data_IF_966381282572
#
_entry.id   IF_966381282572
#
_cell.length_a   1.000
_cell.length_b   1.000
_cell.length_c   1.000
_cell.angle_alpha   90.00
_cell.angle_beta   90.00
_cell.angle_gamma   90.00
#
_symmetry.space_group_name_H-M   'P 1'
#
loop_
_entity.id
_entity.type
_entity.pdbx_description
1 polymer ?
#
# COMPACT_ATOMS: atom_id res chain seq x y z
N UNK A 1 10.35 -32.92 -1.49
CA UNK A 1 9.55 -33.75 -0.80
C UNK A 1 8.34 -33.66 -0.31
N UNK A 2 7.38 -33.54 -1.17
CA UNK A 2 5.72 -33.17 -1.03
C UNK A 2 5.01 -33.78 0.17
N UNK A 3 5.51 -34.89 0.50
CA UNK A 3 5.01 -35.93 1.32
C UNK A 3 5.72 -35.54 2.91
N UNK A 4 7.08 -34.94 2.62
CA UNK A 4 7.15 -34.63 4.35
C UNK A 4 7.49 -32.88 4.37
N UNK A 5 7.05 -32.91 3.18
CA UNK A 5 7.09 -31.00 3.50
C UNK A 5 5.45 -30.20 3.42
N UNK A 6 5.69 -28.96 4.86
CA UNK A 6 4.43 -28.91 4.90
C UNK A 6 4.93 -27.06 4.25
N UNK A 7 4.09 -26.61 3.18
CA UNK A 7 3.99 -24.78 2.97
C UNK A 7 2.97 -24.35 3.49
N UNK A 8 3.23 -23.70 4.48
CA UNK A 8 2.08 -22.16 4.89
C UNK A 8 2.24 -21.18 4.67
N UNK A 9 1.53 -20.19 3.98
CA UNK A 9 1.38 -19.24 3.72
C UNK A 9 0.16 -18.28 4.17
N UNK A 10 0.68 -17.14 4.95
CA UNK A 10 -0.37 -16.28 5.47
C UNK A 10 0.25 -15.22 5.67
N UNK A 11 -0.85 -13.94 6.15
CA UNK A 11 -0.55 -12.80 6.78
C UNK A 11 -0.46 -13.20 8.24
N UNK A 12 0.33 -11.88 8.85
CA UNK A 12 0.10 -11.80 10.43
C UNK A 12 -0.88 -11.09 10.77
N UNK A 13 -1.52 -10.62 10.11
CA UNK A 13 -2.93 -9.44 10.27
C UNK A 13 -3.05 -9.11 8.54
N UNK A 14 -4.91 -8.34 9.03
CA UNK A 14 -5.49 -7.98 7.95
C UNK A 14 -4.42 -6.55 7.93
N UNK A 15 -4.91 -5.89 6.48
CA UNK A 15 -4.06 -4.46 6.24
C UNK A 15 -5.23 -3.39 5.43
N UNK A 16 -6.02 -2.92 6.57
CA UNK A 16 -6.93 -2.07 6.54
C UNK A 16 -8.09 -2.08 5.55
N UNK A 17 -8.55 -3.68 5.24
CA UNK A 17 -9.87 -4.02 4.54
C UNK A 17 -9.88 -3.51 3.15
N UNK A 18 -8.72 -3.73 2.56
CA UNK A 18 -8.96 -3.65 0.96
C UNK A 18 -9.74 -4.07 0.24
N UNK A 19 -10.24 -3.41 -0.54
CA UNK A 19 -11.60 -3.65 -1.31
C UNK A 19 -10.81 -2.76 -2.83
N UNK A 20 -11.61 -4.01 -3.63
CA UNK A 20 -10.95 -4.25 -4.87
C UNK A 20 -12.02 -3.70 -5.93
N UNK A 21 -11.83 -3.23 -6.62
CA UNK A 21 -12.84 -2.56 -7.91
C UNK A 21 -14.05 -1.45 -7.16
N UNK A 22 -13.06 -0.43 -6.75
CA UNK A 22 -13.81 0.55 -6.02
C UNK A 22 -14.25 1.78 -6.83
N UNK A 23 -15.42 1.27 -7.28
CA UNK A 23 -15.63 2.84 -8.53
C UNK A 23 -16.94 1.80 -9.30
N UNK A 24 -16.63 1.84 -10.64
CA UNK A 24 -17.35 1.54 -12.20
C UNK A 24 -17.27 0.08 -12.19
N UNK A 25 -17.28 -0.54 -11.27
CA UNK A 25 -16.91 -2.39 -11.06
C UNK A 25 -15.98 -2.65 -12.36
N UNK A 26 -14.37 -1.68 -12.27
CA UNK A 26 -13.27 -1.87 -12.87
C UNK A 26 -11.97 -1.95 -12.10
N UNK A 27 -11.23 -2.62 -12.33
CA UNK A 27 -10.24 -2.99 -11.71
C UNK A 27 -9.10 -3.04 -12.87
N UNK A 28 -7.84 -2.01 -11.89
CA UNK A 28 -6.64 -1.61 -13.05
C UNK A 28 -5.60 -1.82 -12.35
N UNK A 29 -5.71 -3.05 -12.04
CA UNK A 29 -4.14 -3.53 -10.98
C UNK A 29 -2.59 -3.08 -11.85
N UNK A 30 -2.93 -3.36 -13.27
CA UNK A 30 -1.67 -3.21 -13.82
C UNK A 30 -1.13 -1.68 -13.82
N UNK A 31 -1.88 -0.95 -13.51
CA UNK A 31 -1.18 0.96 -13.37
C UNK A 31 -0.47 0.88 -11.70
N UNK A 32 -0.71 -0.04 -10.93
CA UNK A 32 0.39 -0.11 -9.91
C UNK A 32 1.49 -0.51 -10.10
N UNK A 33 1.76 -1.31 -11.44
CA UNK A 33 3.42 -1.62 -11.59
C UNK A 33 3.72 -0.24 -12.28
N UNK A 34 3.62 1.01 -12.59
CA UNK A 34 4.11 2.02 -12.72
C UNK A 34 4.67 2.97 -11.89
N UNK A 35 3.97 2.66 -10.50
CA UNK A 35 4.36 2.84 -9.56
C UNK A 35 5.94 2.36 -8.73
N UNK A 36 6.52 3.52 -8.92
CA UNK A 36 8.50 3.10 -8.50
C UNK A 36 9.07 3.11 -7.22
N UNK A 37 8.14 4.14 -6.69
CA UNK A 37 7.94 4.39 -5.28
C UNK A 37 7.20 3.68 -4.33
N UNK A 38 7.25 3.34 -3.08
CA UNK A 38 6.33 3.15 -1.95
C UNK A 38 6.07 4.69 -1.65
N UNK A 39 4.81 4.96 -1.30
CA UNK A 39 4.65 5.97 0.10
C UNK A 39 5.90 6.29 0.83
N UNK A 40 6.03 5.74 1.87
CA UNK A 40 7.39 5.53 2.37
C UNK A 40 8.66 6.22 2.05
N UNK A 41 9.05 5.65 0.84
CA UNK A 41 10.48 5.78 -0.07
C UNK A 41 9.77 7.49 -0.54
N UNK A 42 8.98 7.52 -1.07
CA UNK A 42 8.55 8.45 -2.30
C UNK A 42 7.97 9.93 -0.71
N UNK A 43 7.47 9.70 0.18
CA UNK A 43 7.58 10.50 1.55
C UNK A 43 9.47 11.32 1.78
N UNK A 44 10.31 9.84 2.09
CA UNK A 44 11.58 10.61 2.29
C UNK A 44 12.11 11.11 0.97
N UNK A 45 12.07 11.22 -0.07
CA UNK A 45 12.19 11.61 -1.58
C UNK A 45 11.63 13.10 -1.61
N UNK A 46 10.86 13.18 -1.16
CA UNK A 46 9.79 14.70 -1.11
C UNK A 46 10.59 15.60 0.00
N UNK A 47 10.63 14.95 1.39
CA UNK A 47 11.81 15.55 2.36
C UNK A 47 12.90 16.03 2.21
N UNK A 48 13.49 14.96 1.35
CA UNK A 48 14.88 15.05 0.94
C UNK A 48 15.20 16.06 0.01
N UNK A 49 14.21 15.97 -0.97
CA UNK A 49 13.85 17.28 -1.89
C UNK A 49 13.78 18.90 -1.75
N UNK A 50 12.90 18.64 -0.74
CA UNK A 50 12.79 20.07 0.52
C UNK A 50 14.04 20.24 0.96
N UNK A 51 14.85 19.86 1.48
CA UNK A 51 16.21 20.23 1.85
C UNK A 51 17.09 20.08 0.69
N UNK A 52 17.07 19.70 -0.24
CA UNK A 52 18.12 20.13 -0.85
C UNK A 52 17.90 21.45 -1.90
N UNK A 53 16.43 21.76 -2.38
CA UNK A 53 16.18 22.61 -2.53
C UNK A 53 15.18 24.02 -2.31
N UNK A 54 15.59 25.12 -2.01
CA UNK A 54 14.50 26.03 -1.43
C UNK A 54 12.94 26.42 -2.06
N UNK A 55 13.17 26.64 -3.45
CA UNK A 55 11.74 26.54 -4.56
C UNK A 55 12.07 25.64 -5.47
N UNK A 56 10.74 24.77 -5.51
CA UNK A 56 10.48 23.72 -6.63
C UNK A 56 9.05 24.26 -7.07
N UNK A 57 8.99 24.41 -8.31
CA UNK A 57 7.85 24.67 -8.79
C UNK A 57 6.63 23.64 -9.35
N UNK A 58 5.27 24.31 -9.65
CA UNK A 58 4.16 23.00 -9.82
C UNK A 58 4.83 22.30 -11.04
N UNK A 59 5.43 22.83 -11.88
CA UNK A 59 5.52 21.95 -13.03
C UNK A 59 7.78 20.53 -12.88
N UNK A 60 7.90 21.37 -12.01
CA UNK A 60 9.14 19.90 -11.56
C UNK A 60 8.98 19.03 -10.61
N UNK A 61 7.56 19.60 -9.72
CA UNK A 61 6.89 18.87 -8.99
C UNK A 61 6.19 17.72 -9.73
N UNK A 62 5.20 18.37 -10.64
CA UNK A 62 4.80 17.38 -11.52
C UNK A 62 5.79 16.36 -11.95
N UNK A 63 6.95 16.50 -13.21
CA UNK A 63 7.63 15.55 -13.59
C UNK A 63 7.90 14.92 -12.51
N UNK A 64 9.15 15.62 -11.09
CA UNK A 64 9.08 14.15 -10.11
C UNK A 64 8.30 13.03 -9.94
N UNK A 65 6.83 13.78 -9.91
CA UNK A 65 5.91 12.89 -9.80
C UNK A 65 5.58 11.89 -10.51
N UNK A 66 5.60 12.18 -11.88
CA UNK A 66 5.49 11.69 -13.12
C UNK A 66 6.41 10.27 -13.25
N UNK A 67 7.88 10.91 -12.86
CA UNK A 67 9.11 9.97 -12.93
C UNK A 67 9.03 8.47 -11.35
N UNK A 68 8.64 8.92 -10.14
CA UNK A 68 8.35 8.28 -9.01
C UNK A 68 6.87 7.31 -9.22
N UNK A 69 5.62 7.89 -10.38
CA UNK A 69 4.30 7.05 -9.86
C UNK A 69 3.99 6.79 -11.43
N UNK A 70 4.85 7.68 -12.29
CA UNK A 70 3.88 7.21 -13.72
C UNK A 70 2.86 8.17 -14.22
N UNK A 71 2.62 9.02 -12.96
CA UNK A 71 1.51 10.19 -13.56
C UNK A 71 1.97 11.05 -14.78
N UNK A 72 0.82 11.58 -15.50
CA UNK A 72 0.69 11.76 -16.54
C UNK A 72 1.59 11.61 -17.83
N UNK A 73 2.23 10.36 -17.69
CA UNK A 73 3.48 9.80 -18.82
C UNK A 73 2.82 8.47 -19.36
N UNK A 74 3.00 7.58 -18.15
CA UNK A 74 1.81 6.43 -18.28
C UNK A 74 0.64 6.03 -17.94
N UNK A 75 0.29 7.00 -16.92
CA UNK A 75 -1.31 6.77 -16.43
C UNK A 75 -1.67 8.27 -16.26
N UNK A 76 -2.93 8.30 -16.81
CA UNK A 76 -3.65 9.78 -17.26
C UNK A 76 -4.14 9.84 -15.55
N UNK A 77 -4.15 11.31 -15.40
CA UNK A 77 -4.75 11.70 -14.24
C UNK A 77 -5.36 12.73 -14.80
N UNK A 78 -6.69 12.40 -13.86
CA UNK A 78 -7.90 13.35 -14.22
C UNK A 78 -7.85 14.89 -13.62
N UNK A 79 -8.41 16.02 -14.12
CA UNK A 79 -8.03 17.19 -13.38
C UNK A 79 -8.48 17.55 -11.42
N UNK A 80 -9.16 16.34 -11.36
CA UNK A 80 -9.48 16.07 -9.62
C UNK A 80 -8.39 15.49 -9.08
N UNK A 81 -7.66 14.24 -9.59
CA UNK A 81 -6.33 13.88 -9.11
C UNK A 81 -4.89 14.99 -9.31
N UNK A 82 -5.37 15.27 -10.49
CA UNK A 82 -4.03 16.84 -10.45
C UNK A 82 -4.54 17.76 -9.41
N UNK A 83 -5.47 17.93 -8.93
CA UNK A 83 -5.73 19.36 -8.10
C UNK A 83 -5.26 18.83 -6.70
N UNK A 84 -6.06 17.51 -6.11
CA UNK A 84 -5.62 17.05 -5.24
C UNK A 84 -4.11 16.96 -4.97
N UNK A 85 -3.22 16.67 -5.90
CA UNK A 85 -1.50 16.67 -6.19
C UNK A 85 -1.26 17.86 -5.98
N UNK A 86 -1.77 19.09 -6.17
CA UNK A 86 -1.58 20.13 -6.17
C UNK A 86 -1.51 21.13 -5.10
N UNK A 87 -2.89 20.95 -4.63
CA UNK A 87 -3.65 21.25 -3.11
C UNK A 87 -2.33 21.04 -2.34
N UNK A 88 -2.26 19.32 -2.21
CA UNK A 88 -1.39 19.27 -1.22
C UNK A 88 0.51 19.72 -1.33
N UNK A 89 0.77 19.99 -2.67
CA UNK A 89 1.93 20.75 -2.94
C UNK A 89 1.91 22.10 -2.50
N UNK A 90 1.04 22.92 -2.89
CA UNK A 90 0.93 24.15 -2.47
C UNK A 90 0.92 23.87 -0.85
N UNK A 91 0.13 23.35 -0.33
CA UNK A 91 0.61 23.31 1.49
C UNK A 91 1.66 23.43 1.90
N UNK A 92 2.03 22.59 1.14
CA UNK A 92 3.60 21.83 2.00
C UNK A 92 4.69 22.40 1.11
N UNK A 93 4.86 22.97 -0.10
CA UNK A 93 6.50 23.73 -0.54
C UNK A 93 5.70 25.38 -0.69
N UNK A 94 4.24 25.79 -0.73
CA UNK A 94 4.34 27.08 -1.50
C UNK A 94 3.80 27.71 0.31
N UNK A 95 2.68 27.32 1.04
CA UNK A 95 2.42 28.10 1.85
C UNK A 95 3.21 27.28 3.04
N UNK A 96 4.69 26.45 2.99
CA UNK A 96 5.30 26.18 4.26
C UNK A 96 4.59 25.63 5.03
N UNK A 97 3.46 24.97 5.53
CA UNK A 97 2.71 24.11 6.17
C UNK A 97 2.16 22.82 5.92
N UNK A 98 3.94 22.20 6.44
CA UNK A 98 3.97 20.54 6.26
C UNK A 98 3.44 20.07 7.53
N UNK A 99 2.08 19.70 7.61
CA UNK A 99 1.50 18.56 8.45
C UNK A 99 1.33 17.22 8.05
N UNK A 100 2.82 16.09 8.68
CA UNK A 100 3.13 15.07 8.31
C UNK A 100 1.60 13.87 8.83
N UNK A 101 1.36 13.40 8.18
CA UNK A 101 0.46 11.96 9.05
C UNK A 101 1.35 11.49 9.42
N UNK A 102 0.79 11.23 10.81
CA UNK A 102 1.03 10.44 11.81
C UNK A 102 0.55 9.36 11.86
N UNK A 103 1.51 8.00 11.65
CA UNK A 103 1.10 6.53 11.81
C UNK A 103 1.69 6.01 13.03
N UNK A 104 1.64 4.91 13.61
CA UNK A 104 2.40 4.18 14.43
C UNK A 104 3.93 4.03 14.28
N UNK A 105 4.16 3.55 12.65
CA UNK A 105 5.09 3.15 12.40
C UNK A 105 6.12 4.39 11.43
N UNK A 106 5.37 5.37 10.91
CA UNK A 106 5.96 6.16 10.05
C UNK A 106 5.41 7.93 10.02
N UNK A 107 5.60 8.89 9.92
CA UNK A 107 5.38 10.24 9.71
C UNK A 107 5.86 10.29 8.35
N UNK A 108 4.61 10.34 7.54
CA UNK A 108 4.23 10.31 5.98
C UNK A 108 4.26 11.96 5.49
N UNK A 109 4.81 12.63 4.36
CA UNK A 109 4.82 13.79 3.97
C UNK A 109 3.26 13.60 3.32
N UNK A 110 2.93 14.91 3.36
CA UNK A 110 1.20 15.14 2.67
C UNK A 110 1.14 15.18 1.52
N UNK A 111 2.20 15.11 0.56
CA UNK A 111 1.95 15.22 -0.89
C UNK A 111 2.53 13.46 -1.09
N UNK A 112 3.31 12.68 -0.52
CA UNK A 112 3.44 11.41 -0.94
C UNK A 112 2.27 10.62 -0.28
N UNK A 113 1.40 11.07 0.79
CA UNK A 113 -0.20 10.63 0.81
C UNK A 113 -0.91 10.76 -0.04
N UNK A 114 -1.33 12.04 -0.71
CA UNK A 114 -2.03 12.65 -1.99
C UNK A 114 -1.44 11.45 -3.17
N UNK A 115 -0.42 11.44 -3.64
CA UNK A 115 -0.13 10.53 -4.49
C UNK A 115 -0.49 9.24 -4.22
N UNK A 116 -0.30 8.21 -3.17
CA UNK A 116 -0.81 7.09 -3.11
C UNK A 116 -2.58 6.85 -3.10
N UNK A 117 -2.91 8.29 -2.97
CA UNK A 117 -4.76 8.49 -2.86
C UNK A 117 -4.58 8.32 -4.53
N UNK A 118 -3.86 9.26 -5.09
CA UNK A 118 -4.19 9.34 -6.62
C UNK A 118 -4.18 7.94 -7.53
N UNK A 119 -2.87 7.40 -6.92
CA UNK A 119 -2.69 5.84 -7.50
C UNK A 119 -3.84 4.98 -7.24
N UNK A 120 -4.38 4.84 -5.90
CA UNK A 120 -5.36 3.77 -5.52
C UNK A 120 -6.73 4.27 -6.12
N UNK A 121 -6.95 5.54 -6.41
CA UNK A 121 -8.17 6.00 -7.39
C UNK A 121 -7.82 5.06 -8.92
N UNK A 122 -6.67 5.70 -9.22
CA UNK A 122 -6.60 5.12 -10.91
C UNK A 122 -6.41 3.18 -10.52
N UNK A 123 -6.00 2.76 -9.95
CA UNK A 123 -6.00 1.36 -9.54
C UNK A 123 -7.05 0.72 -9.31
N UNK A 124 -8.39 1.44 -9.11
CA UNK A 124 -9.06 1.18 -8.69
C UNK A 124 -9.20 0.06 -7.40
N UNK A 125 -8.89 0.36 -6.67
CA UNK A 125 -8.53 -0.65 -5.22
C UNK A 125 -8.80 0.85 -3.94
N UNK A 126 -9.14 0.57 -3.02
CA UNK A 126 -9.25 1.07 -1.52
C UNK A 126 -9.70 0.65 -0.57
N UNK A 127 -9.09 0.86 0.75
CA UNK A 127 -9.26 0.79 2.15
C UNK A 127 -9.93 1.23 3.45
N UNK A 128 -10.55 0.76 3.71
CA UNK A 128 -11.28 0.93 5.00
C UNK A 128 -10.79 1.68 5.78
N UNK A 129 -9.62 1.63 6.04
CA UNK A 129 -8.59 2.34 7.31
C UNK A 129 -7.57 2.75 7.04
N UNK A 130 -6.83 3.74 7.81
CA UNK A 130 -5.49 3.51 7.55
C UNK A 130 -4.64 2.75 8.51
N UNK A 131 -5.29 2.02 8.86
CA UNK A 131 -4.52 0.86 9.87
C UNK A 131 -4.83 -0.94 9.69
N UNK A 132 -4.64 -1.42 10.80
CA UNK A 132 -6.00 -2.63 10.74
C UNK A 132 -7.03 -2.91 10.70
N UNK A 133 -8.05 -3.80 10.06
CA UNK A 133 -9.38 -3.70 10.60
C UNK A 133 -9.59 -5.47 11.39
N UNK A 134 -10.62 -5.71 11.77
CA UNK A 134 -10.77 -7.22 12.31
C UNK A 134 -10.92 -8.24 10.89
N UNK A 135 -10.62 -7.95 9.34
CA UNK A 135 -10.85 -8.72 8.50
C UNK A 135 -10.32 -9.83 8.85
N UNK A 136 -10.65 -11.38 8.46
CA UNK A 136 -9.96 -12.34 7.82
C UNK A 136 -8.70 -12.53 7.10
N UNK A 137 -8.01 -12.92 7.71
CA UNK A 137 -6.43 -13.32 6.69
C UNK A 137 -6.55 -14.71 6.29
N UNK A 138 -6.53 -15.13 5.22
CA UNK A 138 -6.30 -16.23 4.66
C UNK A 138 -5.33 -17.20 4.62
N UNK A 139 -5.26 -18.27 4.84
CA UNK A 139 -4.68 -19.22 5.34
C UNK A 139 -4.22 -20.53 4.02
N UNK A 140 -2.94 -20.13 3.14
CA UNK A 140 -2.69 -21.28 2.30
C UNK A 140 -1.76 -22.47 3.04
N UNK A 141 -2.34 -23.78 2.62
CA UNK A 141 -1.59 -24.92 2.99
C UNK A 141 -1.29 -25.89 1.87
N UNK A 142 0.02 -26.62 1.49
CA UNK A 142 -0.17 -27.29 0.79
C UNK A 142 1.12 -28.38 0.77
N UNK A 143 0.88 -29.80 1.06
CA UNK A 143 1.55 -31.16 0.94
C UNK A 143 1.44 -31.47 2.37
N UNK A 144 2.33 -32.08 3.63
CA UNK A 144 2.30 -32.86 4.40
C UNK A 144 1.08 -32.56 5.07
N UNK A 145 0.36 -32.90 6.00
CA UNK A 145 -0.57 -32.46 7.06
C UNK A 145 -1.36 -31.33 6.84
N UNK A 146 -1.23 -30.13 5.50
CA UNK A 146 -2.01 -29.71 4.76
C UNK A 146 -3.87 -29.83 5.27
N UNK A 147 -4.24 -30.49 5.15
CA UNK A 147 -6.07 -30.79 5.52
C UNK A 147 -6.40 -30.33 6.92
N UNK A 148 -5.18 -30.30 8.17
CA UNK A 148 -5.01 -29.66 9.01
C UNK A 148 -5.62 -27.91 9.19
N UNK A 149 -5.55 -27.37 7.99
CA UNK A 149 -5.72 -26.03 7.93
C UNK A 149 -6.89 -25.40 6.99
N UNK A 150 -7.61 -26.56 7.18
CA UNK A 150 -8.47 -26.09 6.45
C UNK A 150 -10.07 -25.60 7.52
N UNK A 151 -10.77 -24.57 6.75
CA UNK A 151 -11.59 -23.79 7.56
C UNK A 151 -11.14 -22.92 8.30
N UNK A 152 -12.31 -22.57 9.33
CA UNK A 152 -12.30 -20.97 10.34
C UNK A 152 -11.38 -21.41 11.18
N UNK A 153 -10.37 -20.92 11.49
CA UNK A 153 -9.42 -20.97 12.60
C UNK A 153 -9.10 -19.29 13.59
N UNK A 154 -8.80 -19.84 14.65
CA UNK A 154 -8.50 -18.80 15.66
C UNK A 154 -7.17 -18.82 15.42
N UNK A 155 -6.21 -17.59 15.16
CA UNK A 155 -4.54 -17.65 15.13
C UNK A 155 -3.29 -18.15 15.63
N UNK A 156 -4.22 -18.80 17.03
CA UNK A 156 -3.23 -19.17 17.70
C UNK A 156 -3.44 -21.11 17.80
N UNK A 157 -4.45 -21.33 17.14
CA UNK A 157 -4.25 -22.46 16.74
C UNK A 157 -3.82 -23.36 15.64
N UNK A 158 -3.13 -22.27 14.56
CA UNK A 158 -1.84 -22.24 13.53
C UNK A 158 -0.78 -22.94 14.19
N UNK A 159 0.34 -22.71 15.37
CA UNK A 159 1.24 -23.31 15.89
C UNK A 159 1.12 -25.06 16.35
N UNK A 160 -0.71 -24.78 16.88
CA UNK A 160 -0.71 -25.98 17.34
C UNK A 160 -0.97 -27.21 16.31
N UNK A 161 -1.40 -26.77 15.42
CA UNK A 161 -1.70 -27.29 13.89
C UNK A 161 -0.26 -27.96 13.10
N UNK A 162 0.70 -26.96 12.88
CA UNK A 162 2.28 -27.08 12.81
C UNK A 162 2.63 -28.08 13.58
N UNK A 163 2.82 -28.34 15.17
CA UNK A 163 3.31 -29.17 15.59
C UNK A 163 2.67 -30.64 15.43
N UNK A 164 1.30 -30.26 15.47
CA UNK A 164 0.31 -31.86 15.24
C UNK A 164 0.78 -32.55 13.85
N UNK A 165 1.11 -31.11 12.95
CA UNK A 165 1.59 -31.75 11.46
C UNK A 165 2.82 -32.61 11.26
N UNK A 166 4.15 -31.71 12.58
CA UNK A 166 5.37 -31.86 12.35
C UNK A 166 5.32 -33.37 13.12
N UNK A 167 3.90 -33.54 14.01
CA UNK A 167 4.52 -34.98 14.95
C UNK A 167 5.06 -34.20 16.27
N UNK A 168 5.39 -33.16 16.27
CA UNK A 168 5.78 -32.63 17.31
C UNK A 168 4.66 -32.93 18.94
N UNK A 169 5.02 -33.15 19.55
CA UNK A 169 4.54 -33.79 21.11
C UNK A 169 4.92 -32.14 21.95
#
# INVERSE_FOLDING_TARGET
HPEETLILVTGDHETGGLGLGTGKYELQLKALAKQKQSQDILSRSITDLRKMRKVINWPEMKEFLAEKMGFWKELPVSWEQEKMLRDAYEESFVNKHVVFEESLYAKTEPLAVAAKKVMSKIAMVGWTSGGHTAGYVPVFAVGAGSKLFVGKMDNTEIPKRIAKAGGYK
#
